data_IF_775567026088
#
_entry.id   IF_775567026088
#
_cell.length_a   1.000
_cell.length_b   1.000
_cell.length_c   1.000
_cell.angle_alpha   90.00
_cell.angle_beta   90.00
_cell.angle_gamma   90.00
#
_symmetry.space_group_name_H-M   'P 1'
#
loop_
_entity.id
_entity.type
_entity.pdbx_description
1 polymer ?
#
# COMPACT_ATOMS: atom_id res chain seq x y z
N UNK A 1 -32.85 -11.34 25.98
CA UNK A 1 -31.66 -11.05 25.12
C UNK A 1 -30.19 -10.62 25.52
N UNK A 2 -29.57 -11.61 24.79
CA UNK A 2 -27.71 -11.82 24.92
C UNK A 2 -26.79 -11.36 25.79
N UNK A 3 -27.60 -10.52 27.03
CA UNK A 3 -26.19 -10.47 27.78
C UNK A 3 -25.31 -9.84 27.88
N UNK A 4 -25.03 -8.77 26.78
CA UNK A 4 -24.53 -7.89 26.21
C UNK A 4 -24.31 -6.24 26.95
N UNK A 5 -23.58 -5.86 27.68
CA UNK A 5 -23.19 -4.52 28.17
C UNK A 5 -23.55 -3.71 26.41
N UNK A 6 -24.30 -2.89 26.37
CA UNK A 6 -24.91 -1.79 25.39
C UNK A 6 -24.92 -0.51 26.20
N UNK A 7 -24.27 0.34 25.00
CA UNK A 7 -24.31 1.99 25.52
C UNK A 7 -25.22 2.16 24.23
N UNK A 8 -25.85 3.69 24.61
CA UNK A 8 -26.73 4.42 23.77
C UNK A 8 -26.25 5.87 23.66
N UNK A 9 -26.40 6.97 22.89
CA UNK A 9 -26.30 8.21 22.99
C UNK A 9 -27.83 9.06 23.03
N UNK A 10 -28.09 9.52 23.55
CA UNK A 10 -29.29 10.60 23.42
C UNK A 10 -29.33 11.64 22.43
N UNK A 11 -28.13 12.37 22.43
CA UNK A 11 -27.93 12.86 20.68
C UNK A 11 -26.63 12.48 20.37
N UNK A 12 -26.44 13.41 19.35
CA UNK A 12 -25.61 13.17 18.37
C UNK A 12 -24.10 13.88 19.16
N UNK A 13 -23.10 13.37 19.75
CA UNK A 13 -21.82 14.54 19.82
C UNK A 13 -21.39 15.34 18.97
N UNK A 14 -21.69 16.33 19.47
CA UNK A 14 -21.15 17.81 18.96
C UNK A 14 -19.63 17.44 18.34
N UNK A 15 -19.52 17.42 16.67
CA UNK A 15 -18.10 17.17 16.64
C UNK A 15 -17.82 18.53 16.34
N UNK A 16 -16.37 19.08 16.56
CA UNK A 16 -16.09 20.05 16.17
C UNK A 16 -15.93 20.30 14.33
N UNK A 17 -16.77 20.71 13.07
CA UNK A 17 -16.12 21.03 12.25
C UNK A 17 -15.67 22.23 11.96
N UNK A 18 -14.43 21.54 12.05
CA UNK A 18 -13.19 22.58 11.19
C UNK A 18 -13.78 22.57 10.10
N UNK A 19 -14.21 23.87 8.84
CA UNK A 19 -13.74 23.78 7.75
C UNK A 19 -12.49 24.53 7.29
N UNK A 20 -12.14 23.29 7.16
CA UNK A 20 -10.44 23.33 6.82
C UNK A 20 -10.31 24.66 5.52
N UNK A 21 -9.28 25.33 6.30
CA UNK A 21 -9.23 26.53 4.66
C UNK A 21 -8.62 25.55 3.97
N UNK A 22 -9.37 25.64 2.34
CA UNK A 22 -8.68 25.09 1.32
C UNK A 22 -8.85 25.99 0.45
N UNK A 23 -8.03 27.34 0.74
CA UNK A 23 -7.80 28.57 -0.16
C UNK A 23 -6.91 27.80 -1.26
N UNK A 24 -7.38 27.58 -2.23
CA UNK A 24 -6.91 27.34 -3.62
C UNK A 24 -5.30 28.35 -3.90
N UNK A 25 -4.31 27.68 -3.63
CA UNK A 25 -2.74 27.90 -3.66
C UNK A 25 -2.83 28.04 -4.98
N UNK A 26 -2.44 28.82 -5.55
CA UNK A 26 -1.78 28.64 -7.15
C UNK A 26 -0.22 28.37 -6.91
N UNK A 27 0.16 27.81 -7.21
CA UNK A 27 2.07 26.97 -6.99
C UNK A 27 2.69 28.24 -7.11
N UNK A 28 3.36 28.10 -5.79
CA UNK A 28 4.78 29.54 -5.69
C UNK A 28 5.74 29.07 -6.89
N UNK A 29 6.16 30.02 -7.42
CA UNK A 29 6.98 29.48 -8.24
C UNK A 29 8.24 28.71 -7.73
N UNK A 30 8.98 27.43 -8.13
CA UNK A 30 9.84 27.31 -8.01
C UNK A 30 11.17 26.96 -9.11
N UNK A 31 12.24 26.81 -9.01
CA UNK A 31 13.72 26.42 -10.01
C UNK A 31 14.12 25.55 -9.79
N UNK A 32 13.30 24.54 -8.55
CA UNK A 32 14.08 23.02 -8.10
C UNK A 32 13.02 22.37 -8.28
N UNK A 33 11.55 22.39 -7.77
CA UNK A 33 10.65 22.05 -8.07
C UNK A 33 10.04 21.63 -7.29
N UNK A 34 8.93 20.54 -6.98
CA UNK A 34 7.85 20.63 -5.82
C UNK A 34 7.73 19.00 -5.59
N UNK A 35 7.38 19.55 -4.15
CA UNK A 35 7.13 18.24 -3.57
C UNK A 35 5.44 17.57 -2.80
N UNK A 36 5.19 17.06 -2.61
CA UNK A 36 3.66 16.25 -1.94
C UNK A 36 3.89 15.61 -0.78
N UNK A 37 3.88 16.10 -0.02
CA UNK A 37 3.65 14.76 1.59
C UNK A 37 2.30 13.62 1.27
N UNK A 38 3.01 12.44 1.23
CA UNK A 38 1.62 11.84 1.45
C UNK A 38 1.06 11.80 2.36
N UNK A 39 -0.12 11.59 2.72
CA UNK A 39 -0.81 11.44 3.63
C UNK A 39 -2.33 10.91 3.75
N UNK A 40 -2.63 11.25 2.65
CA UNK A 40 -4.13 10.57 2.00
C UNK A 40 -4.26 9.83 0.41
N UNK A 41 -5.14 9.35 0.24
CA UNK A 41 -5.20 8.17 -0.84
C UNK A 41 -4.98 9.13 -2.18
N UNK A 42 -5.92 9.83 -2.26
CA UNK A 42 -6.10 11.02 -3.32
C UNK A 42 -4.59 11.31 -3.63
N UNK A 43 -3.39 11.66 -2.99
CA UNK A 43 -2.06 11.84 -3.15
C UNK A 43 -1.33 10.98 -4.14
N UNK A 44 -1.30 9.98 -3.90
CA UNK A 44 -0.80 8.27 -4.78
C UNK A 44 -1.47 8.39 -6.27
N UNK A 45 -3.27 8.75 -5.76
CA UNK A 45 -3.36 8.80 -7.26
C UNK A 45 -3.30 9.91 -8.17
N UNK A 46 -3.32 11.06 -7.71
CA UNK A 46 -2.45 12.35 -8.05
C UNK A 46 -0.98 11.94 -9.03
N UNK A 47 -0.63 11.33 -8.13
CA UNK A 47 1.08 10.90 -8.47
C UNK A 47 0.96 9.54 -9.67
N UNK A 48 -0.40 8.82 -9.18
CA UNK A 48 -0.84 8.24 -10.64
C UNK A 48 -0.76 8.95 -12.14
N UNK A 49 -1.63 9.83 -11.90
CA UNK A 49 -1.96 11.01 -12.93
C UNK A 49 -1.01 11.28 -13.83
N UNK A 50 -0.08 12.22 -12.67
CA UNK A 50 1.08 12.78 -12.77
C UNK A 50 2.31 11.68 -13.99
N UNK A 51 2.21 10.48 -13.43
CA UNK A 51 3.35 9.86 -14.29
C UNK A 51 2.61 9.34 -15.41
N UNK A 52 1.25 9.49 -15.74
CA UNK A 52 0.83 9.04 -16.56
C UNK A 52 0.70 10.19 -17.68
N UNK A 53 1.04 11.60 -17.59
CA UNK A 53 0.99 12.51 -18.12
C UNK A 53 2.66 13.15 -18.22
N UNK A 54 3.28 11.78 -17.85
CA UNK A 54 4.99 12.39 -18.33
C UNK A 54 5.73 12.85 -17.59
N UNK A 55 5.21 13.16 -16.12
CA UNK A 55 5.69 14.19 -15.59
C UNK A 55 6.81 13.24 -14.71
N UNK A 56 7.96 13.46 -14.60
CA UNK A 56 8.83 12.16 -13.90
C UNK A 56 8.43 12.31 -12.03
N UNK A 57 8.34 11.33 -11.17
CA UNK A 57 7.66 11.63 -9.93
C UNK A 57 9.07 10.86 -9.20
N UNK A 58 9.71 11.40 -8.19
CA UNK A 58 10.41 10.40 -7.03
C UNK A 58 9.60 10.90 -5.65
N UNK A 59 10.37 9.89 -4.68
CA UNK A 59 9.90 10.09 -3.49
C UNK A 59 10.99 9.09 -2.43
N UNK A 60 11.34 10.18 -1.05
CA UNK A 60 12.38 10.06 -0.56
C UNK A 60 11.78 8.80 0.65
N UNK A 61 12.60 7.83 0.58
CA UNK A 61 12.27 6.62 1.12
C UNK A 61 13.01 7.26 2.88
N UNK A 62 13.19 8.41 3.27
CA UNK A 62 13.74 8.73 4.70
C UNK A 62 13.61 9.96 4.76
N UNK A 63 13.17 10.46 5.95
CA UNK A 63 12.72 12.12 6.12
C UNK A 63 14.22 13.24 5.78
N UNK A 64 14.17 14.23 5.62
CA UNK A 64 14.98 14.98 4.66
C UNK A 64 14.32 16.43 5.70
N UNK A 65 15.63 17.55 5.71
CA UNK A 65 15.51 18.36 6.13
C UNK A 65 16.08 19.38 5.13
N UNK A 66 15.84 20.11 4.34
CA UNK A 66 15.88 21.19 3.35
C UNK A 66 15.19 22.44 3.17
N UNK A 67 15.95 23.52 3.47
CA UNK A 67 15.64 25.08 3.19
C UNK A 67 14.85 25.21 4.57
N UNK A 68 15.21 24.92 6.01
CA UNK A 68 14.63 24.82 6.70
C UNK A 68 13.42 24.37 7.42
N UNK A 69 13.13 23.33 6.58
CA UNK A 69 11.52 22.38 6.38
C UNK A 69 12.02 21.04 6.84
N UNK A 70 11.29 20.56 7.40
CA UNK A 70 11.37 18.91 7.31
C UNK A 70 10.36 18.30 6.73
N UNK A 71 10.87 17.46 5.40
CA UNK A 71 10.14 16.60 4.85
C UNK A 71 10.01 15.19 4.77
N UNK A 72 8.50 15.02 5.44
CA UNK A 72 8.50 13.50 5.87
C UNK A 72 8.68 12.36 5.06
N UNK A 73 9.19 10.86 5.13
CA UNK A 73 9.47 9.94 4.11
C UNK A 73 8.24 9.78 4.07
N UNK A 74 8.41 9.21 2.33
CA UNK A 74 7.13 8.92 1.41
C UNK A 74 6.89 9.89 1.05
N UNK A 75 7.72 11.34 0.35
CA UNK A 75 7.03 12.28 0.21
C UNK A 75 7.36 12.32 -1.39
N UNK A 76 6.51 12.67 -2.29
CA UNK A 76 6.68 12.60 -3.69
C UNK A 76 7.52 13.92 -4.12
N UNK A 77 8.49 14.05 -4.53
CA UNK A 77 9.71 14.98 -5.46
C UNK A 77 8.81 14.87 -7.14
N UNK A 78 8.39 16.49 -7.71
CA UNK A 78 8.67 16.33 -8.56
C UNK A 78 9.59 17.29 -9.58
N UNK A 79 10.56 16.94 -9.41
CA UNK A 79 12.09 17.33 -9.86
C UNK A 79 12.27 18.57 -10.66
N UNK A 80 12.55 19.80 -10.94
CA UNK A 80 12.54 20.33 -12.75
C UNK A 80 13.64 19.84 -12.93
N UNK A 81 15.16 19.74 -12.86
CA UNK A 81 15.86 19.16 -13.56
C UNK A 81 16.06 17.41 -13.99
N UNK A 82 14.61 16.76 -13.87
CA UNK A 82 14.46 15.57 -14.20
C UNK A 82 13.29 15.61 -15.00
N UNK A 83 12.43 16.95 -15.40
CA UNK A 83 11.24 17.11 -16.61
C UNK A 83 11.63 17.84 -17.53
N UNK A 84 10.79 17.47 -18.26
CA UNK A 84 10.92 18.52 -19.02
C UNK A 84 9.85 20.27 -18.70
N UNK A 85 10.52 21.29 -20.09
CA UNK A 85 10.28 22.61 -19.64
C UNK A 85 8.65 22.63 -19.45
N UNK A 86 7.77 23.09 -18.91
CA UNK A 86 6.58 23.52 -18.72
C UNK A 86 6.06 22.80 -17.86
N UNK A 87 6.41 21.84 -17.22
CA UNK A 87 5.56 20.58 -16.92
C UNK A 87 5.35 21.15 -15.18
N UNK A 88 5.76 22.24 -14.89
CA UNK A 88 5.41 22.90 -14.07
C UNK A 88 3.88 23.66 -13.93
N UNK A 89 3.39 24.20 -15.39
CA UNK A 89 2.04 24.37 -15.61
C UNK A 89 1.15 23.37 -15.75
N UNK A 90 1.63 22.03 -16.21
CA UNK A 90 0.66 21.03 -16.27
C UNK A 90 0.21 20.33 -14.96
N UNK A 91 1.37 20.26 -14.65
CA UNK A 91 1.65 19.41 -12.66
C UNK A 91 0.67 20.84 -11.74
N UNK A 92 0.54 22.20 -12.17
CA UNK A 92 -0.33 22.69 -11.11
C UNK A 92 -1.95 22.54 -11.81
N UNK A 93 -2.18 22.88 -13.33
CA UNK A 93 -3.67 22.79 -13.66
C UNK A 93 -3.79 21.26 -12.97
N UNK A 94 -3.14 19.88 -12.81
CA UNK A 94 -3.76 18.82 -12.26
C UNK A 94 -4.27 18.87 -10.91
N UNK A 95 -2.63 19.95 -10.29
CA UNK A 95 -3.35 19.74 -8.15
C UNK A 95 -4.20 20.76 -8.19
N UNK A 96 -4.51 22.15 -9.04
CA UNK A 96 -5.81 22.50 -8.68
C UNK A 96 -6.93 22.00 -8.78
N UNK A 97 -7.14 21.14 -10.09
CA UNK A 97 -8.34 20.54 -10.24
C UNK A 97 -8.24 19.34 -8.85
N UNK A 98 -7.57 18.72 -8.88
CA UNK A 98 -7.68 17.75 -7.79
C UNK A 98 -7.56 18.10 -6.18
N UNK A 99 -7.56 19.76 -5.99
CA UNK A 99 -7.73 20.52 -4.50
C UNK A 99 -5.95 20.12 -4.10
N UNK A 100 -4.92 19.73 -4.28
CA UNK A 100 -3.79 19.10 -4.11
C UNK A 100 -3.19 20.26 -3.58
N UNK A 101 -2.60 20.51 -2.38
CA UNK A 101 -1.55 21.42 -2.16
C UNK A 101 0.26 20.94 -2.10
N UNK A 102 0.72 21.23 -3.40
CA UNK A 102 1.88 21.17 -3.80
C UNK A 102 3.10 22.43 -3.18
N UNK A 103 4.12 21.85 -2.89
CA UNK A 103 4.98 22.66 -1.45
C UNK A 103 6.62 22.85 -2.57
N UNK A 104 6.58 24.30 -2.97
CA UNK A 104 7.76 24.59 -3.59
C UNK A 104 8.96 24.21 -2.78
N UNK A 105 9.85 23.74 -3.57
CA UNK A 105 11.52 23.49 -3.08
C UNK A 105 12.09 24.54 -2.94
N UNK A 106 12.90 25.28 -2.01
CA UNK A 106 14.23 26.51 -2.23
C UNK A 106 15.01 26.04 -2.86
N UNK A 107 15.66 24.48 -2.31
CA UNK A 107 17.04 23.84 -2.57
C UNK A 107 16.81 22.40 -2.54
N UNK A 108 17.92 21.65 -3.59
CA UNK A 108 17.86 20.19 -3.77
C UNK A 108 19.02 19.95 -2.80
N UNK A 109 19.82 20.59 -1.89
CA UNK A 109 20.60 20.12 -0.59
C UNK A 109 19.70 20.22 0.19
N UNK A 110 20.52 19.21 0.83
CA UNK A 110 20.36 19.20 2.26
C UNK A 110 20.57 20.35 3.32
N UNK A 111 19.65 20.38 4.52
CA UNK A 111 20.93 21.18 5.12
C UNK A 111 21.53 20.76 5.93
N UNK A 112 21.24 19.04 6.68
CA UNK A 112 22.19 18.40 7.38
C UNK A 112 22.17 17.08 7.26
N UNK A 113 22.99 16.09 7.19
CA UNK A 113 23.00 14.73 6.42
C UNK A 113 23.52 14.63 5.02
N UNK A 114 23.57 13.39 4.64
CA UNK A 114 23.84 13.34 3.04
C UNK A 114 21.94 12.88 2.66
N UNK A 115 20.59 13.07 2.98
CA UNK A 115 19.73 12.85 2.48
C UNK A 115 19.00 14.34 2.07
N UNK A 116 19.15 14.29 0.63
CA UNK A 116 18.06 15.68 -0.08
C UNK A 116 17.64 15.23 -1.23
N UNK A 117 16.75 16.23 -1.77
CA UNK A 117 16.04 15.75 -3.25
C UNK A 117 16.74 15.59 -4.45
N UNK A 118 17.84 16.15 -4.58
CA UNK A 118 18.96 15.86 -5.37
C UNK A 118 20.02 15.01 -5.37
N UNK A 119 20.00 14.03 -4.36
CA UNK A 119 20.98 13.07 -3.67
C UNK A 119 20.50 11.60 -4.45
N UNK A 120 21.58 10.91 -4.77
CA UNK A 120 21.24 8.98 -4.56
C UNK A 120 20.64 8.38 -3.50
N UNK A 121 19.65 7.82 -3.75
CA UNK A 121 18.43 6.76 -2.85
C UNK A 121 17.15 7.16 -2.82
N UNK A 122 16.88 8.00 -3.60
CA UNK A 122 15.42 8.42 -4.28
C UNK A 122 14.88 7.07 -4.89
N UNK A 123 13.66 6.84 -4.70
CA UNK A 123 12.96 5.55 -5.30
C UNK A 123 12.68 6.49 -6.35
N UNK A 124 12.55 6.50 -7.27
CA UNK A 124 12.27 6.99 -9.04
C UNK A 124 10.93 6.14 -9.61
N UNK A 125 9.72 6.17 -9.46
CA UNK A 125 8.83 5.52 -10.09
C UNK A 125 8.74 5.43 -11.53
N UNK A 126 8.22 4.39 -11.76
CA UNK A 126 7.92 3.83 -12.99
C UNK A 126 6.11 4.64 -13.34
N UNK A 127 6.05 4.37 -14.59
CA UNK A 127 4.36 4.49 -14.59
C UNK A 127 3.84 3.38 -14.46
N UNK A 128 2.75 3.24 -14.13
CA UNK A 128 2.22 2.08 -13.50
C UNK A 128 1.26 1.31 -14.36
N UNK A 129 1.90 0.03 -14.82
CA UNK A 129 0.70 -0.82 -15.84
C UNK A 129 -0.27 -1.70 -15.69
N UNK A 130 -1.26 -1.82 -14.96
CA UNK A 130 -1.56 -3.01 -13.35
C UNK A 130 -2.37 -3.38 -14.81
N UNK A 131 -2.32 -5.27 -14.18
CA UNK A 131 -3.56 -6.06 -14.95
C UNK A 131 -3.73 -6.36 -13.58
N UNK A 132 -4.71 -7.09 -13.89
CA UNK A 132 -5.60 -8.06 -12.50
C UNK A 132 -5.93 -9.27 -12.98
N UNK A 133 -5.78 -10.20 -12.33
CA UNK A 133 -6.31 -11.95 -12.80
C UNK A 133 -7.60 -12.35 -12.32
N UNK A 134 -8.66 -12.49 -13.23
CA UNK A 134 -9.80 -12.31 -12.94
C UNK A 134 -10.33 -13.85 -13.63
N UNK A 135 -11.74 -14.41 -12.85
CA UNK A 135 -12.33 -15.58 -13.54
C UNK A 135 -12.04 -16.78 -12.89
N UNK A 136 -11.81 -17.04 -11.76
CA UNK A 136 -11.40 -18.26 -11.17
C UNK A 136 -12.99 -18.20 -10.09
N UNK A 137 -13.23 -19.31 -10.25
CA UNK A 137 -14.76 -19.49 -9.80
C UNK A 137 -14.88 -19.80 -8.68
N UNK A 138 -15.00 -19.02 -7.93
CA UNK A 138 -15.41 -18.89 -6.17
C UNK A 138 -14.91 -17.87 -5.01
N UNK A 139 -13.73 -17.19 -5.84
CA UNK A 139 -13.29 -15.73 -5.44
C UNK A 139 -14.35 -14.55 -5.38
N UNK A 140 -14.43 -14.29 -4.36
CA UNK A 140 -15.71 -12.85 -4.13
C UNK A 140 -14.71 -11.35 -4.28
N UNK A 141 -13.13 -11.69 -3.87
CA UNK A 141 -12.28 -10.70 -3.67
C UNK A 141 -12.18 -9.91 -4.71
N UNK A 142 -12.80 -10.59 -6.13
CA UNK A 142 -12.34 -9.91 -7.41
C UNK A 142 -13.37 -8.70 -7.74
N UNK A 143 -14.69 -8.89 -7.15
CA UNK A 143 -16.02 -7.52 -7.02
C UNK A 143 -15.21 -6.80 -6.60
N UNK A 144 -15.11 -6.61 -5.32
CA UNK A 144 -14.73 -5.24 -4.26
C UNK A 144 -13.20 -4.45 -4.77
N UNK A 145 -12.79 -5.23 -5.55
CA UNK A 145 -11.50 -4.71 -5.95
C UNK A 145 -11.67 -3.99 -7.56
N UNK A 146 -12.47 -4.57 -8.33
CA UNK A 146 -12.52 -3.70 -9.37
C UNK A 146 -13.83 -2.74 -9.16
N UNK A 147 -14.51 -2.79 -8.06
CA UNK A 147 -15.37 -1.58 -8.11
C UNK A 147 -14.44 -0.22 -7.52
N UNK A 148 -13.41 -0.57 -6.32
CA UNK A 148 -12.62 0.22 -6.63
C UNK A 148 -12.04 0.64 -7.12
N UNK A 149 -11.37 0.15 -7.95
CA UNK A 149 -10.66 0.23 -9.55
C UNK A 149 -11.33 1.29 -10.27
N UNK A 150 -12.48 0.97 -10.56
CA UNK A 150 -13.44 1.65 -11.40
C UNK A 150 -14.02 2.68 -10.93
N UNK A 151 -14.36 2.73 -9.80
CA UNK A 151 -15.75 3.89 -9.11
C UNK A 151 -14.51 4.43 -8.20
N UNK A 152 -13.77 4.24 -7.14
CA UNK A 152 -13.21 4.98 -5.89
C UNK A 152 -11.90 5.52 -6.90
N UNK A 153 -11.06 4.68 -7.56
CA UNK A 153 -9.22 4.78 -7.51
C UNK A 153 -9.91 5.53 -9.00
N UNK A 154 -10.01 5.29 -9.66
CA UNK A 154 -10.41 5.48 -11.12
C UNK A 154 -9.10 5.35 -11.90
N UNK A 155 -8.53 3.99 -11.15
CA UNK A 155 -7.26 3.65 -12.28
C UNK A 155 -7.60 2.60 -13.05
N UNK A 156 -7.28 2.57 -14.30
CA UNK A 156 -7.06 1.79 -15.49
C UNK A 156 -6.47 0.36 -15.08
N UNK A 157 -7.31 -0.58 -15.59
CA UNK A 157 -6.23 -2.52 -15.30
C UNK A 157 -7.33 -2.63 -16.26
N UNK A 158 -5.87 -3.59 -17.02
CA UNK A 158 -5.83 -4.57 -17.95
C UNK A 158 -6.93 -6.04 -16.94
N UNK A 159 -7.92 -6.52 -17.17
CA UNK A 159 -8.45 -8.18 -16.32
C UNK A 159 -7.60 -9.44 -17.60
N UNK A 160 -7.02 -10.08 -16.90
CA UNK A 160 -6.39 -11.19 -17.27
C UNK A 160 -7.20 -12.36 -16.99
N UNK A 161 -7.05 -13.46 -17.79
CA UNK A 161 -7.04 -15.09 -16.80
C UNK A 161 -6.31 -15.57 -16.86
N UNK A 162 -6.18 -16.60 -15.32
CA UNK A 162 -5.22 -17.27 -15.15
C UNK A 162 -4.46 -17.61 -16.36
N UNK A 163 -4.73 -18.29 -17.36
CA UNK A 163 -3.88 -18.74 -18.55
C UNK A 163 -2.68 -17.66 -19.31
N UNK A 164 -3.51 -16.28 -19.28
CA UNK A 164 -2.61 -15.22 -19.27
C UNK A 164 -1.06 -15.05 -19.36
N UNK A 165 -0.93 -15.60 -17.89
CA UNK A 165 -0.27 -15.32 -16.62
C UNK A 165 1.35 -16.20 -17.67
N UNK A 166 1.17 -17.39 -18.71
CA UNK A 166 2.30 -17.95 -19.61
C UNK A 166 2.19 -17.18 -20.64
N UNK A 167 1.80 -16.04 -21.04
CA UNK A 167 2.11 -15.16 -22.21
C UNK A 167 3.02 -13.94 -22.29
N UNK A 168 3.02 -13.25 -22.81
CA UNK A 168 3.65 -11.72 -22.73
C UNK A 168 2.88 -10.97 -21.19
N UNK A 169 4.33 -10.72 -20.64
CA UNK A 169 3.60 -9.53 -19.54
C UNK A 169 4.37 -7.85 -19.30
N UNK A 170 5.31 -8.26 -20.23
CA UNK A 170 6.57 -7.42 -20.16
C UNK A 170 5.93 -5.78 -20.33
N UNK A 171 4.33 -5.95 -20.92
CA UNK A 171 3.94 -4.46 -20.54
C UNK A 171 3.53 -4.09 -19.81
N UNK A 172 3.51 -5.22 -18.35
CA UNK A 172 3.03 -4.75 -16.92
C UNK A 172 3.51 -4.60 -16.33
N UNK A 173 4.13 -3.45 -15.56
CA UNK A 173 4.18 -3.37 -14.32
C UNK A 173 3.72 -4.30 -12.93
N UNK A 174 2.74 -4.28 -12.84
CA UNK A 174 1.96 -5.04 -11.43
C UNK A 174 1.03 -6.06 -12.16
N UNK A 175 0.77 -6.66 -11.72
CA UNK A 175 -0.04 -8.04 -11.86
C UNK A 175 -0.38 -8.56 -10.47
N UNK A 176 -2.02 -7.74 -10.18
CA UNK A 176 -2.66 -8.46 -9.20
C UNK A 176 -3.81 -9.90 -9.33
N UNK A 177 -3.32 -10.89 -8.15
CA UNK A 177 -3.74 -11.78 -8.06
C UNK A 177 -4.71 -12.04 -7.23
N UNK A 178 -6.32 -12.08 -7.39
CA UNK A 178 -7.27 -12.46 -6.63
C UNK A 178 -7.10 -13.90 -6.22
N UNK A 179 -6.68 -13.84 -5.17
CA UNK A 179 -6.69 -15.54 -4.53
C UNK A 179 -5.99 -16.76 -5.53
N UNK A 180 -6.32 -17.78 -5.02
CA UNK A 180 -5.98 -18.74 -5.55
C UNK A 180 -5.28 -19.82 -5.20
N UNK A 181 -4.97 -20.98 -5.56
CA UNK A 181 -4.05 -22.20 -5.03
C UNK A 181 -3.58 -22.63 -6.16
N UNK A 182 -2.03 -23.35 -5.99
CA UNK A 182 -0.94 -24.34 -6.76
C UNK A 182 0.11 -23.47 -7.36
N UNK A 183 0.76 -23.51 -8.13
CA UNK A 183 2.05 -23.26 -8.97
C UNK A 183 1.50 -21.87 -9.92
N UNK A 184 2.28 -21.07 -10.06
CA UNK A 184 2.15 -20.09 -11.41
C UNK A 184 2.96 -20.15 -12.32
N UNK A 185 2.60 -19.69 -13.32
CA UNK A 185 3.65 -20.23 -14.41
C UNK A 185 5.41 -20.07 -14.55
N UNK A 186 5.59 -21.04 -14.85
CA UNK A 186 7.65 -20.32 -15.22
C UNK A 186 7.72 -19.09 -15.71
N UNK A 187 7.29 -18.51 -16.58
CA UNK A 187 7.21 -17.16 -17.10
C UNK A 187 6.84 -16.07 -16.48
N UNK A 188 5.68 -16.01 -15.60
CA UNK A 188 5.28 -15.33 -14.78
C UNK A 188 6.19 -15.23 -13.31
N UNK A 189 7.12 -15.97 -13.03
CA UNK A 189 8.05 -16.00 -12.15
C UNK A 189 9.45 -15.82 -12.54
N UNK A 190 10.06 -15.24 -14.33
CA UNK A 190 10.54 -15.00 -14.42
C UNK A 190 9.96 -13.73 -14.89
N UNK A 191 9.17 -13.26 -15.06
CA UNK A 191 8.82 -11.67 -15.33
C UNK A 191 8.87 -10.90 -13.97
N UNK A 192 8.73 -11.85 -12.73
CA UNK A 192 8.58 -11.05 -11.72
C UNK A 192 10.31 -10.59 -11.19
N UNK A 193 11.22 -12.00 -11.69
CA UNK A 193 12.59 -11.78 -11.39
C UNK A 193 13.03 -10.66 -12.13
N UNK A 194 12.77 -10.21 -13.12
CA UNK A 194 12.96 -9.52 -14.07
C UNK A 194 12.53 -7.66 -13.41
N UNK A 195 12.31 -7.82 -12.44
CA UNK A 195 11.46 -6.51 -12.21
C UNK A 195 9.73 -6.42 -11.97
N UNK A 196 9.01 -7.45 -12.12
CA UNK A 196 7.30 -7.07 -11.90
C UNK A 196 7.29 -7.28 -10.62
N UNK A 197 6.48 -6.39 -10.01
CA UNK A 197 5.46 -6.81 -8.78
C UNK A 197 4.57 -7.38 -9.02
N UNK A 198 4.23 -8.38 -8.16
CA UNK A 198 3.43 -9.57 -8.14
C UNK A 198 2.62 -9.17 -7.03
N UNK A 199 1.24 -9.28 -6.93
CA UNK A 199 0.29 -8.55 -5.74
C UNK A 199 -0.67 -9.60 -5.33
N UNK A 200 -0.88 -10.61 -4.40
CA UNK A 200 -2.08 -11.35 -3.86
C UNK A 200 -2.29 -10.63 -3.04
N UNK A 201 -3.86 -10.67 -3.72
CA UNK A 201 -5.07 -10.68 -2.18
C UNK A 201 -6.13 -11.91 -1.65
N UNK A 202 -6.46 -11.80 -0.56
CA UNK A 202 -7.11 -12.97 -0.08
C UNK A 202 -6.57 -14.41 0.15
N UNK A 203 -5.70 -14.81 -0.71
CA UNK A 203 -5.17 -15.96 -0.41
C UNK A 203 -3.68 -15.93 -1.24
N UNK A 204 -2.60 -16.05 -0.48
CA UNK A 204 -1.03 -15.99 -1.05
C UNK A 204 -0.32 -17.63 -1.53
N UNK A 205 -1.74 -18.83 -1.63
CA UNK A 205 -0.90 -20.35 -1.62
C UNK A 205 -0.19 -20.59 -2.73
N UNK A 206 -0.61 -19.90 -3.68
CA UNK A 206 0.18 -19.92 -5.33
C UNK A 206 1.60 -19.13 -4.93
N UNK A 207 1.86 -18.40 -4.16
CA UNK A 207 3.33 -17.96 -3.93
C UNK A 207 3.92 -18.38 -2.55
N UNK A 208 3.53 -19.15 -1.82
CA UNK A 208 4.26 -19.75 -0.43
C UNK A 208 4.89 -21.36 -1.29
N UNK A 209 5.99 -21.54 -0.38
CA UNK A 209 6.59 -22.63 -0.49
C UNK A 209 7.57 -23.46 -1.65
N UNK A 210 7.94 -24.39 -1.75
CA UNK A 210 9.03 -24.55 -2.70
C UNK A 210 9.06 -24.31 -4.24
N UNK A 211 8.27 -24.16 -4.50
CA UNK A 211 7.52 -23.81 -5.41
C UNK A 211 7.26 -22.20 -5.75
N UNK A 212 7.23 -21.31 -4.57
CA UNK A 212 6.62 -19.87 -4.62
C UNK A 212 7.65 -18.86 -4.59
N UNK A 213 7.32 -17.79 -4.23
CA UNK A 213 8.33 -16.64 -4.20
C UNK A 213 8.84 -16.25 -2.30
N UNK A 214 7.82 -17.11 -1.99
CA UNK A 214 8.26 -16.88 -0.02
C UNK A 214 8.26 -18.82 0.38
N UNK A 215 9.09 -18.56 1.61
CA UNK A 215 8.68 -19.33 2.71
C UNK A 215 8.53 -19.25 3.85
N UNK A 216 6.92 -19.37 4.45
CA UNK A 216 6.22 -19.22 5.49
C UNK A 216 5.47 -20.15 5.86
N UNK A 217 6.08 -20.33 7.23
CA UNK A 217 5.48 -21.44 7.90
C UNK A 217 3.41 -21.03 7.71
N UNK A 218 2.55 -22.27 7.95
CA UNK A 218 1.09 -21.80 7.87
C UNK A 218 0.73 -22.35 9.05
N UNK A 219 -0.05 -22.20 9.70
CA UNK A 219 -0.23 -22.57 10.91
C UNK A 219 -1.96 -22.62 11.12
N UNK A 220 -2.63 -23.88 11.04
CA UNK A 220 -4.18 -24.28 11.21
C UNK A 220 -4.99 -24.05 12.52
N UNK A 221 -5.49 -23.00 12.26
CA UNK A 221 -6.72 -22.34 13.84
C UNK A 221 -7.94 -23.35 13.53
N UNK A 222 -8.08 -23.61 14.76
CA UNK A 222 -9.39 -24.54 15.13
C UNK A 222 -10.19 -24.01 16.55
N UNK A 223 -11.31 -23.53 16.49
CA UNK A 223 -12.14 -23.12 15.59
C UNK A 223 -11.67 -21.75 14.78
N UNK A 224 -12.04 -21.45 13.81
CA UNK A 224 -11.58 -20.35 12.56
C UNK A 224 -12.63 -18.68 12.98
N UNK A 225 -11.76 -18.20 12.65
CA UNK A 225 -12.63 -17.00 12.83
C UNK A 225 -13.95 -16.57 11.96
N UNK A 226 -14.51 -16.00 12.40
CA UNK A 226 -16.20 -15.35 11.30
C UNK A 226 -15.92 -13.87 10.83
N UNK A 227 -14.71 -13.51 10.63
CA UNK A 227 -14.64 -12.67 10.36
C UNK A 227 -14.16 -11.44 11.85
N UNK A 228 -13.15 -10.72 11.98
CA UNK A 228 -13.15 -10.25 13.13
C UNK A 228 -11.98 -9.06 13.13
N UNK A 229 -11.52 -7.94 13.79
CA UNK A 229 -10.74 -6.88 13.32
C UNK A 229 -9.96 -7.08 14.33
N UNK A 230 -9.11 -6.75 13.98
CA UNK A 230 -7.38 -6.82 15.39
C UNK A 230 -6.28 -5.87 14.66
N UNK A 231 -6.14 -5.53 16.01
CA UNK A 231 -4.58 -4.09 15.55
C UNK A 231 -3.42 -5.07 15.55
N UNK A 232 -2.85 -4.79 14.70
CA UNK A 232 -1.62 -5.17 13.40
C UNK A 232 -0.38 -4.00 13.43
N UNK A 233 1.03 -4.55 13.53
CA UNK A 233 1.81 -3.87 13.32
C UNK A 233 2.33 -3.58 11.98
N UNK A 234 2.19 -2.47 11.60
CA UNK A 234 2.88 -2.05 10.08
C UNK A 234 4.01 -1.45 9.94
N UNK A 235 5.18 -1.85 9.76
CA UNK A 235 6.81 -1.76 9.80
C UNK A 235 6.38 -0.05 8.90
N UNK A 236 7.00 0.84 9.81
CA UNK A 236 7.57 2.50 9.13
C UNK A 236 8.68 2.07 8.36
N UNK A 237 9.55 0.63 8.46
CA UNK A 237 10.46 1.17 7.40
C UNK A 237 10.43 -0.05 5.61
N UNK A 238 8.97 -0.36 5.92
CA UNK A 238 8.28 -1.03 4.55
C UNK A 238 8.21 0.27 3.66
N UNK A 239 8.08 0.44 2.52
CA UNK A 239 7.70 1.00 1.60
C UNK A 239 5.85 0.95 1.38
N UNK A 240 5.64 -0.06 1.74
CA UNK A 240 4.07 0.00 1.71
C UNK A 240 3.79 0.70 3.39
N UNK A 241 4.46 0.90 3.88
CA UNK A 241 3.95 2.13 4.62
C UNK A 241 3.75 3.83 4.67
N UNK A 242 4.18 3.78 3.43
CA UNK A 242 4.01 5.72 3.19
C UNK A 242 2.86 5.99 2.97
N UNK A 243 2.54 7.03 3.41
CA UNK A 243 1.47 7.86 3.86
C UNK A 243 0.68 7.18 4.93
N UNK A 244 1.62 6.47 6.03
CA UNK A 244 0.96 6.23 7.37
C UNK A 244 1.94 7.25 8.11
N UNK A 245 1.38 7.74 9.09
CA UNK A 245 1.79 8.09 9.83
C UNK A 245 3.24 7.94 10.87
N UNK A 246 4.05 7.98 10.71
CA UNK A 246 4.84 6.83 11.41
C UNK A 246 5.67 7.40 12.70
N UNK A 247 4.98 6.95 13.83
CA UNK A 247 5.81 7.05 15.20
C UNK A 247 7.29 7.52 15.31
N UNK A 248 7.73 8.18 15.86
CA UNK A 248 9.38 8.01 16.20
C UNK A 248 10.35 6.72 16.26
N UNK A 249 9.58 6.07 17.19
CA UNK A 249 10.09 4.86 17.97
C UNK A 249 8.55 3.93 17.41
N UNK A 250 8.96 2.55 17.24
CA UNK A 250 8.23 1.26 17.07
C UNK A 250 7.36 1.31 15.82
N UNK A 251 6.02 -0.01 15.66
CA UNK A 251 5.43 -0.02 14.64
C UNK A 251 4.22 1.70 14.72
N UNK A 252 3.85 1.01 13.35
CA UNK A 252 2.37 1.72 13.22
C UNK A 252 1.28 0.72 13.47
N UNK A 253 0.46 1.14 13.84
CA UNK A 253 -0.64 0.94 14.43
C UNK A 253 -1.66 0.50 13.39
N UNK A 254 -2.25 -0.15 13.11
CA UNK A 254 -2.96 -0.94 11.82
C UNK A 254 -4.38 -1.52 12.39
N UNK A 255 -5.53 -1.49 12.12
CA UNK A 255 -6.50 -2.45 12.37
C UNK A 255 -6.58 -3.14 11.04
N UNK A 256 -6.88 -4.63 11.07
CA UNK A 256 -6.92 -5.51 9.88
C UNK A 256 -7.81 -6.58 10.06
N UNK A 257 -9.03 -6.55 8.89
CA UNK A 257 -10.14 -7.75 8.93
C UNK A 257 -8.94 -9.31 9.15
N UNK A 258 -9.98 -10.30 9.46
CA UNK A 258 -9.10 -11.33 10.06
C UNK A 258 -10.26 -12.34 9.97
N UNK A 259 -10.23 -13.78 8.51
CA UNK A 259 -11.17 -14.37 9.10
C UNK A 259 -11.03 -15.48 8.46
N UNK A 260 -11.31 -16.69 8.88
CA UNK A 260 -10.49 -18.65 8.62
C UNK A 260 -10.15 -18.71 9.76
N UNK A 261 -9.35 -19.67 9.91
CA UNK A 261 -7.96 -20.24 10.41
C UNK A 261 -6.69 -20.69 9.66
N UNK A 262 -6.42 -20.09 8.55
CA UNK A 262 -5.42 -20.13 7.91
C UNK A 262 -4.05 -18.73 7.58
N UNK A 263 -3.36 -19.10 8.75
CA UNK A 263 -2.38 -18.02 9.14
C UNK A 263 -0.61 -18.61 8.80
N UNK A 264 -0.33 -17.15 8.36
CA UNK A 264 1.58 -17.35 8.15
C UNK A 264 2.52 -16.94 9.37
N UNK A 265 3.06 -17.27 10.10
CA UNK A 265 3.96 -16.76 10.73
C UNK A 265 4.75 -15.81 10.40
N UNK A 266 5.33 -14.90 11.07
CA UNK A 266 5.91 -13.69 10.41
C UNK A 266 7.31 -14.19 9.95
N UNK A 267 8.36 -13.73 9.14
CA UNK A 267 9.52 -14.24 9.17
C UNK A 267 10.09 -13.30 10.07
N UNK A 268 11.70 -13.08 10.60
CA UNK A 268 12.16 -12.58 10.99
C UNK A 268 12.60 -11.07 9.84
N UNK A 269 12.13 -11.02 8.64
CA UNK A 269 12.06 -9.94 7.84
C UNK A 269 11.24 -9.94 6.26
N UNK A 270 10.78 -8.69 6.00
CA UNK A 270 9.71 -9.15 4.77
C UNK A 270 8.12 -9.06 5.26
N UNK A 271 8.13 -9.04 6.58
CA UNK A 271 6.65 -8.79 7.75
C UNK A 271 5.88 -7.28 7.21
N UNK A 272 5.42 -6.82 6.19
CA UNK A 272 4.75 -5.26 6.50
C UNK A 272 4.21 -5.34 7.42
N UNK A 273 3.27 -6.08 7.68
CA UNK A 273 1.76 -5.76 8.57
C UNK A 273 2.09 -7.17 9.36
N UNK A 274 2.25 -7.43 10.64
CA UNK A 274 2.29 -8.19 11.77
C UNK A 274 1.20 -8.57 12.73
N UNK A 275 0.48 -9.60 13.37
CA UNK A 275 0.29 -9.69 14.35
C UNK A 275 0.95 -9.11 15.60
N UNK A 276 0.61 -8.77 16.21
CA UNK A 276 2.10 -8.33 17.68
C UNK A 276 1.89 -9.96 18.82
N UNK A 277 3.41 -9.93 19.28
CA UNK A 277 3.59 -10.86 19.48
C UNK A 277 3.47 -10.90 21.22
N UNK A 278 3.73 -9.81 21.47
CA UNK A 278 3.29 -9.52 22.82
C UNK A 278 1.66 -9.65 23.29
N UNK A 279 2.00 -10.51 24.60
CA UNK A 279 0.65 -10.79 25.32
C UNK A 279 -0.28 -10.01 25.91
N UNK A 280 0.63 -8.55 26.05
CA UNK A 280 0.16 -7.65 27.00
C UNK A 280 -0.28 -6.41 25.71
N UNK A 281 -0.42 -6.79 24.61
CA UNK A 281 -1.48 -5.68 23.60
C UNK A 281 -2.69 -6.40 23.62
N UNK A 282 -3.53 -5.58 24.27
CA UNK A 282 -5.29 -6.41 23.49
C UNK A 282 -4.97 -6.16 21.62
N UNK A 283 -5.35 -7.40 21.58
CA UNK A 283 -5.06 -7.52 19.79
C UNK A 283 -6.91 -7.55 19.36
N UNK A 284 -7.58 -7.87 19.85
CA UNK A 284 -8.86 -7.96 19.27
C UNK A 284 -9.43 -6.42 19.76
N UNK A 285 -10.17 -5.95 18.24
CA UNK A 285 -10.39 -4.78 18.15
C UNK A 285 -12.02 -4.48 18.13
N UNK A 286 -12.46 -5.88 17.56
CA UNK A 286 -13.89 -5.99 17.39
C UNK A 286 -14.39 -7.31 16.87
N UNK A 287 -15.29 -8.06 16.97
CA UNK A 287 -15.69 -9.28 16.95
C UNK A 287 -15.91 -10.47 17.91
N UNK A 288 -15.55 -11.48 17.24
CA UNK A 288 -15.55 -12.64 18.03
C UNK A 288 -13.90 -13.56 17.88
N UNK A 289 -13.28 -13.64 18.86
CA UNK A 289 -11.89 -15.13 18.69
C UNK A 289 -11.88 -15.77 20.04
N UNK A 290 -11.76 -16.82 19.79
CA UNK A 290 -11.55 -17.92 21.10
C UNK A 290 -10.07 -18.11 21.24
N UNK A 291 -10.15 -18.59 22.80
CA UNK A 291 -8.31 -18.20 23.24
C UNK A 291 -7.37 -19.17 22.38
N UNK A 292 -7.88 -20.11 21.61
CA UNK A 292 -7.10 -21.20 21.22
C UNK A 292 -6.75 -20.29 19.33
N UNK A 293 -7.66 -20.02 18.61
CA UNK A 293 -7.62 -19.43 17.68
C UNK A 293 -6.53 -17.85 17.91
N UNK A 294 -6.75 -16.72 18.97
CA UNK A 294 -5.60 -15.93 19.41
C UNK A 294 -4.65 -16.61 19.47
N UNK A 295 -4.05 -17.73 19.83
CA UNK A 295 -2.51 -17.95 20.10
C UNK A 295 -2.13 -18.19 18.76
N UNK A 296 -2.87 -18.82 17.89
CA UNK A 296 -2.74 -19.47 16.72
C UNK A 296 -1.92 -18.16 16.08
N UNK A 297 -2.90 -17.23 16.29
CA UNK A 297 -2.65 -15.76 15.22
C UNK A 297 -2.01 -15.16 16.14
N UNK A 298 -0.83 -15.41 16.74
CA UNK A 298 0.50 -14.64 17.56
C UNK A 298 1.47 -14.32 16.92
N UNK A 299 2.19 -13.71 16.23
CA UNK A 299 3.30 -13.35 15.19
C UNK A 299 2.96 -13.84 13.90
N UNK A 300 1.94 -13.94 13.45
CA UNK A 300 1.51 -14.14 11.89
C UNK A 300 1.48 -12.95 11.22
N UNK A 301 2.26 -13.16 9.97
CA UNK A 301 2.07 -11.97 8.80
C UNK A 301 0.42 -11.51 8.27
N UNK A 302 0.27 -10.56 8.33
CA UNK A 302 -0.91 -10.35 7.45
C UNK A 302 -0.60 -9.53 6.05
N UNK A 303 0.43 -8.78 6.26
CA UNK A 303 1.08 -8.41 4.66
C UNK A 303 2.56 -8.62 4.73
N UNK A 304 2.86 -9.40 3.70
CA UNK A 304 4.30 -9.72 3.73
C UNK A 304 4.84 -9.62 2.37
N UNK A 305 5.88 -8.83 2.27
CA UNK A 305 6.93 -8.23 0.84
C UNK A 305 8.42 -9.40 0.57
N UNK A 306 8.14 -9.87 -0.36
CA UNK A 306 9.24 -11.02 -0.82
C UNK A 306 9.92 -10.20 -1.97
N UNK A 307 10.89 -10.08 -1.66
CA UNK A 307 12.02 -9.69 -3.13
C UNK A 307 12.14 -11.07 -3.61
N UNK A 308 12.23 -10.60 -5.18
CA UNK A 308 12.30 -11.71 -6.50
C UNK A 308 13.46 -11.18 -7.30
N UNK A 309 14.56 -11.69 -7.58
CA UNK A 309 15.42 -11.09 -8.30
C UNK A 309 15.67 -9.26 -8.23
N UNK A 310 14.95 -8.66 -9.28
CA UNK A 310 15.16 -7.40 -9.39
C UNK A 310 13.35 -6.73 -9.33
N UNK A 311 12.76 -7.73 -8.92
CA UNK A 311 10.92 -7.69 -8.41
C UNK A 311 10.82 -8.14 -7.29
N UNK A 312 9.31 -8.25 -6.90
CA UNK A 312 8.94 -8.33 -5.63
C UNK A 312 7.38 -9.19 -6.18
N UNK A 313 6.91 -9.98 -4.35
CA UNK A 313 5.65 -11.00 -4.56
C UNK A 313 5.27 -9.88 -3.36
N UNK A 314 4.18 -9.42 -3.11
CA UNK A 314 3.67 -8.39 -2.49
C UNK A 314 2.58 -9.35 -2.06
N UNK A 315 2.35 -10.42 -0.75
CA UNK A 315 1.50 -11.06 0.17
C UNK A 315 0.66 -10.39 0.74
N UNK A 316 -0.77 -10.17 0.47
CA UNK A 316 -1.57 -9.95 1.34
C UNK A 316 -2.58 -11.37 1.50
N UNK A 317 -2.54 -11.71 2.55
CA UNK A 317 -2.86 -12.75 3.67
C UNK A 317 -4.10 -12.74 3.56
N UNK A 318 -5.08 -11.71 3.99
CA UNK A 318 -6.26 -11.40 4.03
C UNK A 318 -6.81 -10.45 2.59
N UNK A 319 -8.09 -10.06 2.39
CA UNK A 319 -8.05 -9.16 1.56
C UNK A 319 -8.50 -7.90 2.18
N UNK A 320 -7.29 -7.20 1.64
CA UNK A 320 -7.65 -5.39 1.61
C UNK A 320 -8.80 -4.85 1.39
N UNK A 321 -9.60 -4.96 0.50
CA UNK A 321 -10.83 -4.73 -0.55
C UNK A 321 -11.40 -5.23 -0.24
N UNK A 322 -12.18 -5.68 1.18
CA UNK A 322 -13.20 -7.22 1.83
C UNK A 322 -14.44 -5.88 1.81
N UNK A 323 -15.52 -6.04 0.52
CA UNK A 323 -16.44 -5.63 0.68
C UNK A 323 -16.11 -3.84 0.53
N UNK A 324 -15.39 -2.91 0.00
CA UNK A 324 -15.31 -1.97 -0.31
C UNK A 324 -15.11 -0.99 0.91
N UNK A 325 -14.85 -1.90 2.39
CA UNK A 325 -15.20 -1.05 3.46
C UNK A 325 -14.13 -0.38 4.06
N UNK A 326 -12.80 -0.84 3.78
CA UNK A 326 -11.41 -0.80 4.91
C UNK A 326 -10.47 0.36 3.69
N UNK A 327 -10.81 2.05 3.90
CA UNK A 327 -10.35 2.50 3.74
C UNK A 327 -8.76 3.00 4.31
N UNK A 328 -8.64 2.26 5.41
CA UNK A 328 -7.22 2.80 6.20
C UNK A 328 -6.23 1.28 5.32
N UNK A 329 -6.58 0.34 4.90
CA UNK A 329 -5.85 -0.25 3.84
C UNK A 329 -5.50 -0.20 2.73
N UNK A 330 -6.69 0.88 1.78
CA UNK A 330 -6.10 1.20 0.62
C UNK A 330 -4.74 1.67 0.31
N UNK A 331 -4.05 2.70 0.95
CA UNK A 331 -3.15 2.79 0.55
C UNK A 331 -1.77 1.77 0.75
N UNK A 332 -2.38 0.82 1.49
CA UNK A 332 -0.93 -0.26 1.72
C UNK A 332 -1.58 -1.44 0.04
N UNK A 333 -2.83 -1.40 -0.62
CA UNK A 333 -2.93 -2.04 -2.10
C UNK A 333 -2.35 -0.90 -2.94
N UNK A 334 -2.19 0.40 -3.07
CA UNK A 334 -2.36 1.54 -3.70
C UNK A 334 -0.17 1.32 -3.65
N UNK A 335 0.19 1.43 -2.59
CA UNK A 335 1.67 1.71 -2.63
C UNK A 335 2.50 0.31 -3.38
N UNK A 336 1.43 -0.93 -3.16
CA UNK A 336 2.13 -1.91 -3.81
C UNK A 336 1.84 -1.69 -4.91
N UNK A 337 0.92 -1.24 -5.75
CA UNK A 337 0.08 -1.44 -6.93
C UNK A 337 1.43 -0.54 -7.84
N UNK A 338 1.70 0.99 -7.72
CA UNK A 338 2.17 2.05 -7.83
C UNK A 338 3.30 2.58 -7.12
N UNK A 339 4.13 2.12 -6.22
CA UNK A 339 5.60 2.04 -5.98
C UNK A 339 5.96 0.50 -5.69
N UNK A 340 5.19 -0.03 -5.82
CA UNK A 340 5.99 -1.44 -5.71
C UNK A 340 6.64 -2.00 -6.83
N UNK A 341 6.71 -1.49 -8.04
CA UNK A 341 7.37 -1.95 -8.86
C UNK A 341 8.59 -1.30 -8.82
N UNK A 342 8.75 0.24 -8.07
CA UNK A 342 10.08 0.61 -8.29
C UNK A 342 10.51 0.63 -6.95
N UNK A 343 10.31 0.16 -5.95
CA UNK A 343 10.55 -0.16 -4.20
C UNK A 343 11.89 -1.26 -4.07
#
# INVERSE_FOLDING_TARGET
>A
AYNLKAWWCESAPAVAEAKPDVAGSRLQESSVGYYLPYTDQQDILFVYKALSAGIKTSMNPRAMKVGGTTIPRGTFLFLAARNDDGFEKKLSDMAEKDHLRLKPLSTSYPDEGRQGPGIGGMIHLRKPNIAIVMGNVGNLSGGPLWYLMEQEFKLPFTPLSTGALSGNLDRFTTIVITGGGGSTSGRFGEWIRAGGCAVSISSPAWAIGSSGFATLDSVTATPDLPGSLFKAELDPKSFLSYGYPAPEKGPISIAVPISGGSFYKAPKAGSAVQLSDDDKVKKLLSGWAWDSTEKDLKGTAWLHDASVGQGRAVLFMEDPTDRAQWNGLYKLLLNAMIIGPSA
#
